data_IF_613088471422
#
_entry.id   IF_613088471422
#
_cell.length_a   1.000
_cell.length_b   1.000
_cell.length_c   1.000
_cell.angle_alpha   90.00
_cell.angle_beta   90.00
_cell.angle_gamma   90.00
#
_symmetry.space_group_name_H-M   'P 1'
#
loop_
_entity.id
_entity.type
_entity.pdbx_description
1 polymer ?
#
# COMPACT_ATOMS: atom_id res chain seq x y z
N UNK A 1 -4.69 -7.39 -32.91
CA UNK A 1 -4.08 -8.68 -32.88
C UNK A 1 -2.94 -8.64 -31.97
N UNK A 2 -2.25 -7.18 -32.34
CA UNK A 2 -0.61 -7.10 -31.76
C UNK A 2 -0.31 -6.66 -30.08
N UNK A 3 -2.12 -5.74 -29.76
CA UNK A 3 -2.41 -5.31 -28.80
C UNK A 3 -3.04 -6.20 -28.03
N UNK A 4 -3.79 -7.69 -28.45
CA UNK A 4 -3.66 -8.57 -28.19
C UNK A 4 -3.15 -9.18 -27.64
N UNK A 5 -2.21 -9.94 -28.16
CA UNK A 5 -1.43 -10.64 -27.94
C UNK A 5 -0.26 -10.25 -26.40
N UNK A 6 -0.41 -9.03 -26.78
CA UNK A 6 0.36 -8.04 -25.35
C UNK A 6 -0.32 -8.32 -23.98
N UNK A 7 -2.02 -8.13 -24.06
CA UNK A 7 -2.50 -8.04 -22.90
C UNK A 7 -2.92 -9.55 -22.32
N UNK A 8 -2.89 -10.17 -23.22
CA UNK A 8 -2.66 -11.59 -22.53
C UNK A 8 -1.76 -12.37 -22.36
N UNK A 9 -0.53 -11.54 -22.63
CA UNK A 9 0.98 -12.36 -21.94
C UNK A 9 1.04 -11.40 -20.87
N UNK A 10 0.59 -10.12 -20.62
CA UNK A 10 0.52 -9.15 -19.14
C UNK A 10 -0.04 -9.70 -18.05
N UNK A 11 -1.37 -10.28 -18.66
CA UNK A 11 -2.68 -11.35 -17.89
C UNK A 11 -1.72 -12.75 -17.80
N UNK A 12 -0.88 -13.54 -18.12
CA UNK A 12 -0.19 -14.81 -17.92
C UNK A 12 1.18 -14.35 -17.03
N UNK A 13 1.91 -13.41 -17.48
CA UNK A 13 2.75 -13.06 -16.84
C UNK A 13 2.22 -12.73 -15.53
N UNK A 14 1.28 -11.86 -15.05
CA UNK A 14 0.68 -11.61 -13.60
C UNK A 14 0.11 -12.74 -12.62
N UNK A 15 -0.52 -13.74 -13.43
CA UNK A 15 -0.90 -15.09 -12.91
C UNK A 15 0.61 -16.40 -12.62
N UNK A 16 1.62 -15.68 -13.79
CA UNK A 16 2.80 -16.51 -13.15
C UNK A 16 3.27 -15.80 -12.19
N UNK A 17 3.16 -14.33 -11.69
CA UNK A 17 3.84 -13.60 -10.98
C UNK A 17 3.54 -14.07 -9.49
N UNK A 18 1.96 -14.22 -9.34
CA UNK A 18 1.28 -14.33 -8.47
C UNK A 18 1.92 -16.30 -7.46
N UNK A 19 1.55 -17.07 -8.78
CA UNK A 19 2.07 -18.18 -8.48
C UNK A 19 3.41 -18.54 -7.89
N UNK A 20 4.22 -18.20 -8.87
CA UNK A 20 5.95 -18.06 -8.05
C UNK A 20 5.72 -17.61 -6.66
N UNK A 21 5.34 -16.48 -6.51
CA UNK A 21 5.59 -15.76 -5.14
C UNK A 21 4.63 -16.29 -4.21
N UNK A 22 3.22 -17.35 -4.26
CA UNK A 22 2.79 -18.34 -3.87
C UNK A 22 3.69 -19.46 -2.91
N UNK A 23 4.55 -20.51 -4.36
CA UNK A 23 5.37 -21.41 -4.40
C UNK A 23 6.85 -20.69 -3.60
N UNK A 24 7.37 -19.40 -3.52
CA UNK A 24 8.21 -18.82 -2.57
C UNK A 24 7.82 -18.98 -1.40
N UNK A 25 6.36 -18.60 -0.91
CA UNK A 25 5.86 -18.62 0.58
C UNK A 25 5.46 -19.97 1.29
N UNK A 26 5.61 -21.29 0.78
CA UNK A 26 4.69 -22.44 0.74
C UNK A 26 6.41 -22.77 1.06
N UNK A 27 7.68 -22.62 1.05
CA UNK A 27 8.97 -23.27 1.47
C UNK A 27 9.47 -22.44 2.68
N UNK A 28 9.93 -24.16 3.09
CA UNK A 28 10.23 -23.56 4.34
C UNK A 28 11.51 -22.75 4.96
N UNK A 29 12.34 -22.46 4.35
CA UNK A 29 12.96 -21.01 4.16
C UNK A 29 13.40 -20.04 3.07
N UNK A 30 12.73 -18.80 3.29
CA UNK A 30 12.82 -17.71 2.05
C UNK A 30 13.79 -18.20 1.09
N UNK A 31 12.95 -17.80 -0.05
CA UNK A 31 13.47 -17.89 -1.50
C UNK A 31 14.03 -16.71 -1.89
N UNK A 32 15.18 -16.32 -2.11
CA UNK A 32 15.14 -14.58 -2.84
C UNK A 32 15.17 -15.11 -3.98
N UNK A 33 15.26 -16.06 -5.08
CA UNK A 33 15.14 -16.25 -6.40
C UNK A 33 13.44 -16.36 -6.96
N UNK A 34 12.77 -17.18 -6.05
CA UNK A 34 11.45 -17.15 -6.78
C UNK A 34 10.59 -15.68 -6.12
N UNK A 35 11.20 -14.80 -4.75
CA UNK A 35 10.43 -13.64 -4.74
C UNK A 35 10.88 -12.75 -5.34
N UNK A 36 11.85 -12.29 -6.06
CA UNK A 36 12.43 -11.56 -7.12
C UNK A 36 12.00 -12.10 -8.36
N UNK A 37 11.69 -13.37 -9.01
CA UNK A 37 11.58 -13.81 -10.24
C UNK A 37 9.92 -13.52 -10.17
N UNK A 38 9.61 -13.69 -8.93
CA UNK A 38 7.84 -13.36 -8.72
C UNK A 38 7.25 -11.78 -9.07
N UNK A 39 7.97 -10.97 -8.21
CA UNK A 39 8.03 -9.45 -8.86
C UNK A 39 8.08 -9.15 -10.22
N UNK A 40 9.57 -9.66 -10.42
CA UNK A 40 9.76 -8.97 -11.87
C UNK A 40 8.93 -9.33 -13.11
N UNK A 41 7.88 -10.35 -12.59
CA UNK A 41 6.47 -10.91 -13.51
C UNK A 41 5.87 -10.09 -13.50
N UNK A 42 5.63 -9.54 -12.39
CA UNK A 42 4.03 -8.86 -12.14
C UNK A 42 4.66 -7.08 -12.16
N UNK A 43 6.11 -6.92 -12.79
CA UNK A 43 6.26 -5.60 -12.98
C UNK A 43 6.25 -5.89 -14.53
N UNK A 44 6.38 -6.92 -15.18
CA UNK A 44 6.41 -7.51 -16.93
C UNK A 44 5.02 -7.37 -16.93
N UNK A 45 3.81 -7.92 -15.94
CA UNK A 45 2.55 -7.14 -16.44
C UNK A 45 2.11 -6.10 -16.57
N UNK A 46 2.48 -5.20 -16.34
CA UNK A 46 2.46 -3.88 -16.04
C UNK A 46 2.95 -3.04 -16.85
N UNK A 47 3.82 -3.45 -17.18
CA UNK A 47 4.86 -2.82 -18.51
C UNK A 47 4.10 -3.36 -19.78
N UNK A 48 3.67 -4.87 -19.77
CA UNK A 48 2.98 -5.50 -21.12
C UNK A 48 1.72 -4.68 -21.10
N UNK A 49 1.23 -4.65 -20.00
CA UNK A 49 0.10 -3.78 -20.20
C UNK A 49 -0.33 -2.71 -20.52
N UNK A 50 0.94 -1.72 -20.18
CA UNK A 50 0.81 -0.26 -20.38
C UNK A 50 1.30 -0.18 -22.19
N UNK A 51 2.35 -1.33 -22.28
CA UNK A 51 2.50 -1.28 -24.01
C UNK A 51 1.34 -1.49 -24.78
N UNK A 52 0.47 -2.33 -24.34
CA UNK A 52 -0.89 -2.64 -25.29
C UNK A 52 -1.68 -1.76 -25.72
N UNK A 53 -2.39 -0.91 -24.21
CA UNK A 53 -3.60 -0.08 -24.42
C UNK A 53 -3.24 1.20 -23.10
N UNK A 54 -1.90 1.53 -22.47
CA UNK A 54 -1.69 2.79 -21.77
C UNK A 54 -1.89 2.13 -20.63
N UNK A 55 -2.81 3.43 -19.67
CA UNK A 55 -2.93 2.89 -18.21
C UNK A 55 -4.76 2.51 -18.33
N UNK A 56 -4.85 2.04 -19.87
CA UNK A 56 -6.09 1.29 -19.62
C UNK A 56 -5.61 -0.29 -19.61
N UNK A 57 -4.79 -0.18 -20.26
CA UNK A 57 -4.20 -2.01 -20.74
C UNK A 57 -3.56 -1.70 -19.15
N UNK A 58 -2.91 -1.40 -18.54
CA UNK A 58 -2.51 -1.62 -17.03
C UNK A 58 -3.44 -2.21 -16.02
N UNK A 59 -4.78 -1.23 -16.01
CA UNK A 59 -5.91 -1.61 -15.12
C UNK A 59 -6.47 -2.94 -15.75
N UNK A 60 -6.78 -2.89 -16.53
CA UNK A 60 -7.20 -4.64 -17.25
C UNK A 60 -6.21 -5.69 -16.60
N UNK A 61 -5.18 -5.63 -16.93
CA UNK A 61 -4.34 -6.69 -16.68
C UNK A 61 -4.02 -6.90 -15.44
N UNK A 62 -3.89 -5.67 -14.57
CA UNK A 62 -3.56 -5.89 -12.84
C UNK A 62 -4.93 -6.64 -12.29
N UNK A 63 -6.32 -6.66 -12.90
CA UNK A 63 -7.00 -7.22 -12.71
C UNK A 63 -6.58 -8.89 -12.20
N UNK A 64 -6.18 -9.43 -13.10
CA UNK A 64 -5.55 -10.86 -12.97
C UNK A 64 -5.01 -11.69 -12.13
N UNK A 65 -3.66 -10.40 -11.25
CA UNK A 65 -2.72 -11.29 -10.63
C UNK A 65 -3.75 -11.06 -9.08
N UNK A 66 -4.62 -9.32 -9.16
CA UNK A 66 -5.28 -9.20 -7.78
C UNK A 66 -6.52 -10.41 -7.67
N UNK A 67 -6.90 -10.91 -9.04
CA UNK A 67 -8.15 -12.14 -8.62
C UNK A 67 -7.36 -13.70 -7.95
N UNK A 68 -6.35 -13.80 -9.09
CA UNK A 68 -5.81 -14.80 -8.69
C UNK A 68 -4.83 -14.82 -7.52
N UNK A 69 -4.76 -13.54 -6.82
CA UNK A 69 -4.44 -13.24 -5.13
C UNK A 69 -5.58 -13.73 -4.44
N UNK A 70 -6.12 -13.05 -4.92
CA UNK A 70 -7.38 -13.38 -3.98
C UNK A 70 -8.29 -14.59 -3.78
N UNK A 71 -8.36 -15.52 -4.66
CA UNK A 71 -8.76 -16.72 -5.04
C UNK A 71 -7.85 -17.34 -4.20
N UNK A 72 -6.06 -17.68 -4.51
CA UNK A 72 -5.66 -18.36 -3.67
C UNK A 72 -5.61 -18.31 -2.15
N UNK A 73 -5.69 -16.62 -1.70
CA UNK A 73 -6.21 -16.21 -0.46
C UNK A 73 -7.68 -16.96 0.45
N UNK A 74 -8.49 -16.79 -0.68
CA UNK A 74 -9.86 -17.38 -0.55
C UNK A 74 -9.58 -19.20 0.05
N UNK A 75 -8.98 -19.38 -0.97
CA UNK A 75 -8.70 -21.05 -0.98
C UNK A 75 -7.90 -21.39 0.71
N UNK A 76 -7.23 -20.55 0.90
CA UNK A 76 -6.04 -21.12 1.92
C UNK A 76 -6.84 -20.56 3.26
N UNK A 77 -7.81 -19.86 3.08
CA UNK A 77 -8.79 -19.16 4.14
C UNK A 77 -9.39 -20.54 4.34
N UNK A 78 -10.29 -21.09 3.50
CA UNK A 78 -11.29 -22.36 3.55
C UNK A 78 -10.39 -23.76 4.23
N UNK A 79 -9.36 -23.54 3.64
CA UNK A 79 -8.79 -24.65 4.04
C UNK A 79 -8.21 -24.73 5.57
N UNK A 80 -7.78 -23.47 5.89
CA UNK A 80 -7.37 -23.23 7.07
C UNK A 80 -7.80 -24.21 8.27
N UNK A 81 -7.48 -24.95 9.25
CA UNK A 81 -7.74 -25.41 10.45
C UNK A 81 -7.79 -23.71 11.48
N UNK A 82 -8.68 -23.67 12.14
CA UNK A 82 -8.78 -23.07 13.22
C UNK A 82 -7.38 -23.33 14.10
N UNK A 83 -6.21 -22.24 13.94
CA UNK A 83 -5.15 -22.64 14.53
C UNK A 83 -5.58 -22.85 16.57
N UNK A 84 -5.01 -24.04 16.93
CA UNK A 84 -4.78 -24.51 17.74
C UNK A 84 -3.56 -23.85 18.37
N UNK A 85 -2.99 -22.69 17.82
CA UNK A 85 -1.89 -22.13 18.28
C UNK A 85 -2.50 -21.39 19.91
N UNK A 86 -1.65 -21.67 20.71
CA UNK A 86 -2.22 -20.97 21.81
C UNK A 86 -1.84 -19.33 21.82
N UNK A 87 -2.40 -18.46 22.02
CA UNK A 87 -2.19 -16.89 21.88
C UNK A 87 -0.87 -16.97 22.90
N UNK A 88 0.04 -16.36 21.88
CA UNK A 88 1.19 -16.05 22.45
C UNK A 88 1.72 -15.85 23.42
N UNK A 89 2.01 -16.44 24.99
CA UNK A 89 2.09 -16.21 25.91
C UNK A 89 3.50 -15.14 26.19
N UNK A 90 3.76 -14.53 25.50
CA UNK A 90 4.85 -14.17 25.23
C UNK A 90 4.64 -12.38 25.95
N UNK A 91 4.98 -12.23 26.96
CA UNK A 91 4.93 -11.16 28.20
C UNK A 91 5.11 -9.89 27.32
N UNK A 92 4.58 -9.76 26.03
CA UNK A 92 4.34 -8.37 25.25
C UNK A 92 3.96 -7.27 25.75
N UNK A 93 3.66 -7.06 27.44
CA UNK A 93 2.93 -5.81 27.35
C UNK A 93 1.56 -5.28 26.99
N UNK A 94 1.23 -5.67 25.91
CA UNK A 94 -0.01 -5.91 25.45
C UNK A 94 -1.08 -5.69 26.05
N UNK A 95 -1.13 -6.16 27.37
CA UNK A 95 -2.44 -5.54 28.27
C UNK A 95 -1.73 -5.20 29.29
N UNK A 96 -2.16 -4.16 29.83
CA UNK A 96 -1.80 -3.10 31.00
C UNK A 96 -1.66 -4.61 32.39
N UNK A 97 -0.90 -4.80 33.24
CA UNK A 97 -0.45 -5.70 34.06
C UNK A 97 -1.48 -4.85 35.42
N UNK A 98 -2.50 -6.08 36.13
CA UNK A 98 -3.51 -5.29 36.78
C UNK A 98 -2.74 -4.36 37.99
N UNK A 99 -3.11 -3.56 38.18
CA UNK A 99 -2.66 -2.51 38.43
C UNK A 99 -2.26 -1.39 37.64
N UNK A 100 -1.62 -1.72 36.79
CA UNK A 100 -0.86 -0.41 35.57
C UNK A 100 -1.81 0.58 35.29
N UNK A 101 -1.23 2.08 35.29
CA UNK A 101 -2.42 2.95 34.82
C UNK A 101 -2.49 2.71 32.82
N UNK A 102 -3.83 2.69 32.38
CA UNK A 102 -4.20 2.48 31.40
C UNK A 102 -3.59 3.45 30.44
N UNK A 103 -3.40 4.20 30.81
CA UNK A 103 -2.59 5.68 30.16
C UNK A 103 -3.62 5.85 28.52
N UNK A 104 -4.95 6.09 28.75
CA UNK A 104 -5.84 5.98 27.50
C UNK A 104 -5.42 7.18 27.32
N UNK A 105 -4.84 8.75 27.55
CA UNK A 105 -4.73 9.68 26.41
C UNK A 105 -3.76 9.84 26.21
N UNK A 106 -2.69 9.07 26.01
CA UNK A 106 -1.51 8.86 25.42
C UNK A 106 -1.63 7.79 24.06
N UNK A 107 -2.81 6.62 24.45
CA UNK A 107 -3.24 5.64 23.55
C UNK A 107 -4.09 6.51 22.29
N UNK A 108 -4.83 7.04 23.23
CA UNK A 108 -5.92 8.42 22.38
C UNK A 108 -5.33 9.05 21.72
N UNK A 109 -4.10 9.50 22.05
CA UNK A 109 -3.46 10.47 20.93
C UNK A 109 -2.60 10.14 20.08
N UNK A 110 -1.86 8.99 20.32
CA UNK A 110 -0.84 7.93 19.37
C UNK A 110 -2.49 8.08 18.35
N UNK A 111 -3.54 6.95 18.62
CA UNK A 111 -4.78 6.83 17.66
C UNK A 111 -4.96 8.05 16.77
N UNK A 112 -5.21 9.57 17.02
CA UNK A 112 -5.34 10.27 16.60
C UNK A 112 -4.05 10.71 15.76
N UNK A 113 -2.98 10.74 15.78
CA UNK A 113 -1.93 11.18 15.35
C UNK A 113 -1.57 10.23 14.29
N UNK A 114 -2.31 8.55 13.92
CA UNK A 114 -1.61 7.85 13.20
C UNK A 114 -2.78 7.74 12.40
N UNK A 115 -4.22 8.06 12.73
CA UNK A 115 -5.57 7.72 11.87
C UNK A 115 -5.45 8.84 11.46
N UNK A 116 -6.31 10.05 11.86
CA UNK A 116 -7.13 10.62 11.02
C UNK A 116 -5.87 12.14 11.01
N UNK A 117 -5.36 12.25 11.70
CA UNK A 117 -3.69 12.97 11.29
C UNK A 117 -2.79 12.83 10.08
N UNK A 118 -2.32 11.52 10.20
CA UNK A 118 -1.63 11.19 9.05
C UNK A 118 -2.39 10.81 7.88
N UNK A 119 -4.44 10.14 8.13
CA UNK A 119 -5.21 10.25 6.63
C UNK A 119 -5.14 11.52 6.25
N UNK A 120 -5.44 12.76 6.90
CA UNK A 120 -5.38 14.23 5.95
C UNK A 120 -3.92 14.21 5.43
N UNK A 121 -2.95 14.57 6.28
CA UNK A 121 -1.68 14.29 5.12
C UNK A 121 -1.64 13.31 4.22
N UNK A 122 -2.21 12.38 4.50
CA UNK A 122 -2.07 11.15 2.81
C UNK A 122 -3.07 11.92 1.44
N UNK A 123 -4.36 12.11 2.10
CA UNK A 123 -4.96 13.01 1.60
C UNK A 123 -4.50 14.17 0.74
N UNK A 124 -3.54 15.07 2.16
CA UNK A 124 -3.26 16.52 1.63
C UNK A 124 -1.78 15.95 -0.09
N UNK A 125 -1.24 14.99 0.64
CA UNK A 125 0.41 14.59 -0.61
C UNK A 125 -0.45 13.86 -1.97
N UNK A 126 -1.44 13.13 -1.57
CA UNK A 126 -2.03 12.87 -2.93
C UNK A 126 -2.79 13.52 -3.48
N UNK A 127 -3.50 15.05 -3.19
CA UNK A 127 -3.76 15.80 -4.29
C UNK A 127 -2.71 16.42 -4.62
N UNK A 128 -2.00 16.90 -3.70
CA UNK A 128 -0.64 17.83 -4.13
C UNK A 128 -0.07 17.18 -5.31
N UNK A 129 0.11 15.65 -5.37
CA UNK A 129 0.92 14.78 -6.31
C UNK A 129 -0.08 15.15 -8.26
N UNK A 130 -1.65 14.81 -7.63
CA UNK A 130 -2.44 15.20 -8.55
C UNK A 130 -2.35 16.66 -9.30
N UNK A 131 -2.39 17.76 -8.80
CA UNK A 131 -2.06 18.89 -9.05
C UNK A 131 -0.62 19.20 -9.77
N UNK A 132 0.54 17.98 -9.11
CA UNK A 132 2.10 17.86 -10.47
C UNK A 132 1.66 17.36 -11.51
N UNK A 133 0.88 16.43 -11.51
CA UNK A 133 0.71 15.31 -12.72
C UNK A 133 -0.77 16.33 -13.53
N UNK A 134 -1.16 16.98 -13.32
CA UNK A 134 -2.30 18.23 -14.03
C UNK A 134 -0.89 19.11 -15.19
N UNK A 135 -0.35 19.76 -14.09
CA UNK A 135 0.47 20.81 -14.46
C UNK A 135 1.78 20.06 -15.37
N UNK A 136 2.23 18.81 -15.17
CA UNK A 136 2.45 17.82 -16.00
C UNK A 136 1.97 17.51 -17.09
N UNK A 137 0.65 18.04 -17.91
CA UNK A 137 -0.07 17.74 -18.85
C UNK A 137 -1.14 16.65 -19.13
N UNK A 138 -1.18 15.95 -17.60
CA UNK A 138 -2.20 14.61 -17.38
C UNK A 138 -3.68 15.09 -17.21
N UNK A 139 -4.20 14.27 -17.69
CA UNK A 139 -5.67 14.40 -17.82
C UNK A 139 -6.68 14.42 -16.68
N UNK A 140 -7.55 15.24 -16.23
CA UNK A 140 -8.25 14.85 -15.02
C UNK A 140 -8.63 13.75 -14.42
N UNK A 141 -9.43 12.74 -15.45
CA UNK A 141 -9.34 11.18 -15.27
C UNK A 141 -8.29 10.51 -14.46
N UNK A 142 -6.85 11.23 -15.07
CA UNK A 142 -5.48 10.15 -15.03
C UNK A 142 -5.07 10.61 -13.37
N UNK A 143 -5.13 12.44 -13.06
CA UNK A 143 -4.70 12.91 -11.61
C UNK A 143 -5.34 12.49 -10.99
N UNK A 144 -6.71 12.62 -10.73
CA UNK A 144 -7.75 12.04 -9.73
C UNK A 144 -7.71 10.81 -9.31
N UNK A 145 -7.87 9.52 -10.74
CA UNK A 145 -7.73 8.37 -10.33
C UNK A 145 -6.33 8.12 -9.79
N UNK A 146 -5.43 8.67 -9.78
CA UNK A 146 -4.14 8.31 -9.53
C UNK A 146 -4.20 9.05 -7.67
N UNK A 147 -4.65 10.34 -7.19
CA UNK A 147 -4.68 10.97 -6.07
C UNK A 147 -5.45 9.14 -5.38
N UNK A 148 -6.70 8.81 -5.52
CA UNK A 148 -7.62 8.07 -4.61
C UNK A 148 -7.12 6.84 -4.37
N UNK A 149 -5.70 6.50 -5.52
CA UNK A 149 -5.17 4.97 -5.32
C UNK A 149 -3.74 5.40 -4.24
N UNK A 150 -3.30 6.65 -4.44
CA UNK A 150 -1.87 6.79 -3.67
C UNK A 150 -2.68 7.50 -2.07
N UNK A 151 -3.81 8.06 -2.00
CA UNK A 151 -4.13 8.44 -0.59
C UNK A 151 -3.72 7.00 0.51
N UNK A 152 -4.33 5.94 0.07
CA UNK A 152 -4.36 4.62 1.22
C UNK A 152 -2.91 4.39 1.11
N UNK A 153 -2.06 4.40 0.24
CA UNK A 153 -0.10 3.89 0.37
C UNK A 153 -0.36 5.04 0.75
N UNK A 154 -0.31 6.21 0.89
CA UNK A 154 0.89 7.38 1.82
C UNK A 154 0.07 6.93 3.13
N UNK A 155 -0.94 7.07 2.88
CA UNK A 155 -1.32 6.79 4.67
C UNK A 155 -1.05 5.29 5.49
N UNK A 156 -0.96 4.70 4.90
CA UNK A 156 -0.27 3.55 5.04
C UNK A 156 1.35 3.82 5.70
N UNK A 157 2.19 4.24 4.92
CA UNK A 157 3.81 4.85 4.43
C UNK A 157 3.38 5.43 5.94
N UNK A 158 2.82 6.69 6.08
CA UNK A 158 2.95 7.32 7.31
C UNK A 158 2.18 6.89 8.81
N UNK A 159 1.29 5.96 8.84
CA UNK A 159 1.11 4.80 9.97
C UNK A 159 2.39 4.31 10.33
N UNK A 160 2.93 3.53 9.70
CA UNK A 160 3.94 2.79 9.60
C UNK A 160 5.29 3.60 10.01
N UNK A 161 5.50 4.96 9.97
CA UNK A 161 6.62 5.53 10.08
C UNK A 161 6.71 6.31 11.30
N UNK A 162 5.19 6.35 12.05
CA UNK A 162 4.81 7.45 12.72
C UNK A 162 4.66 6.13 13.97
N UNK A 163 4.14 4.69 13.91
CA UNK A 163 4.03 3.83 14.91
C UNK A 163 5.65 3.17 15.00
N UNK A 164 6.70 3.54 14.43
CA UNK A 164 7.65 3.00 14.34
C UNK A 164 8.73 4.22 15.13
N UNK A 165 8.35 5.25 15.46
CA UNK A 165 8.91 6.15 15.77
C UNK A 165 9.02 5.88 17.52
N UNK A 166 9.82 6.04 18.02
CA UNK A 166 10.43 5.72 19.64
C UNK A 166 9.91 7.14 20.43
N UNK A 167 9.57 8.33 19.78
CA UNK A 167 9.63 9.29 20.76
C UNK A 167 8.43 10.13 20.50
N UNK A 168 7.67 11.08 20.61
CA UNK A 168 6.80 12.26 20.37
C UNK A 168 7.39 13.07 19.38
N UNK A 169 8.37 13.66 19.58
CA UNK A 169 9.69 14.38 18.87
C UNK A 169 9.88 14.09 17.79
N UNK A 170 9.54 12.88 17.91
CA UNK A 170 9.94 12.11 16.30
C UNK A 170 8.76 11.96 15.21
N UNK A 171 7.59 11.78 16.13
CA UNK A 171 6.47 11.45 15.02
C UNK A 171 6.25 12.95 14.83
N UNK A 172 6.46 13.94 16.02
CA UNK A 172 6.56 15.40 14.81
C UNK A 172 7.20 15.31 13.85
N UNK A 173 8.37 15.32 13.81
CA UNK A 173 9.36 15.41 13.00
C UNK A 173 8.76 14.62 11.32
N UNK A 174 8.39 13.59 11.65
CA UNK A 174 7.71 12.97 10.41
C UNK A 174 6.79 13.71 9.69
N UNK A 175 6.00 14.05 11.39
CA UNK A 175 4.75 15.22 10.29
C UNK A 175 5.21 16.30 9.49
N UNK A 176 6.02 16.76 10.23
CA UNK A 176 6.74 18.21 9.74
C UNK A 176 6.81 17.92 8.37
N UNK A 177 8.26 16.84 8.44
CA UNK A 177 8.61 16.91 6.82
C UNK A 177 7.58 16.17 5.91
N UNK A 178 6.42 15.33 6.36
CA UNK A 178 5.56 14.82 5.32
C UNK A 178 4.32 16.00 4.87
N UNK A 179 4.52 17.01 5.60
CA UNK A 179 3.83 17.94 5.36
C UNK A 179 4.28 19.32 4.31
N UNK A 180 5.64 18.96 3.85
CA UNK A 180 6.33 20.14 2.68
C UNK A 180 5.49 19.96 1.58
N UNK A 181 5.10 18.60 0.69
CA UNK A 181 4.59 19.11 -0.08
C UNK A 181 3.06 19.63 -0.63
N UNK A 182 2.84 19.89 0.82
CA UNK A 182 1.72 20.59 0.90
C UNK A 182 1.52 21.94 0.95
N UNK A 183 2.40 22.81 1.44
CA UNK A 183 2.91 24.24 1.32
C UNK A 183 2.63 24.94 0.19
N UNK A 184 3.15 24.10 -1.01
CA UNK A 184 2.56 25.09 -2.07
C UNK A 184 1.38 25.07 -2.73
N UNK A 185 0.68 23.83 -2.13
CA UNK A 185 -0.74 23.87 -2.48
C UNK A 185 -1.79 24.81 -1.68
N UNK A 186 -1.32 25.15 -0.41
CA UNK A 186 -2.16 25.67 0.71
C UNK A 186 -1.63 27.07 0.23
N UNK A 187 -0.45 27.53 0.01
CA UNK A 187 0.04 28.69 -0.41
C UNK A 187 -0.60 29.69 -2.04
N UNK A 188 -0.51 28.47 -2.44
CA UNK A 188 -1.63 29.10 -3.94
C UNK A 188 -3.19 29.17 -3.80
N UNK A 189 -4.02 28.08 -3.06
CA UNK A 189 -5.02 28.55 -2.40
C UNK A 189 -5.33 29.89 -1.57
N UNK A 190 -4.20 29.83 -0.43
CA UNK A 190 -4.53 31.40 0.07
C UNK A 190 -4.36 32.17 -0.45
N UNK A 191 -3.95 32.38 -2.25
CA UNK A 191 -3.42 33.66 -2.68
C UNK A 191 -4.59 33.98 -4.14
N UNK A 192 -5.35 32.99 -3.61
CA UNK A 192 -6.68 32.84 -5.04
C UNK A 192 -8.18 33.45 -4.71
#
# INVERSE_FOLDING_TARGET
MAGDTLLLSAAAAGLAGIGVLRLGWARKVRSHGLNITGWALLLGCAVLGWAAAGAWGMAVASLWPMGAALALLANAAMRSRPGKTHASNRRVGLMPERGEPLRLGARTLTFIVVTPIAAALGIGIAVALAGLTLVAGSSEANAYSLSLMLMPLIWAVLAYLLLMQPSRRGQAKVLAVASVPLWPCLAIGLLS
#
